data_IF_018816334372
#
_entry.id   IF_018816334372
#
_cell.length_a   1.000
_cell.length_b   1.000
_cell.length_c   1.000
_cell.angle_alpha   90.00
_cell.angle_beta   90.00
_cell.angle_gamma   90.00
#
_symmetry.space_group_name_H-M   'P 1'
#
loop_
_entity.id
_entity.type
_entity.pdbx_description
1 polymer ?
#
# COMPACT_ATOMS: atom_id res chain seq x y z
N UNK A 1 12.57 -3.83 3.82
CA UNK A 1 11.95 -5.00 4.81
C UNK A 1 13.24 -5.17 5.32
N UNK A 2 13.75 -5.80 4.42
CA UNK A 2 14.87 -6.57 5.22
C UNK A 2 15.89 -6.36 6.03
N UNK A 3 16.12 -5.26 6.08
CA UNK A 3 17.16 -4.28 6.88
C UNK A 3 16.64 -4.29 8.43
N UNK A 4 14.93 -4.01 8.13
CA UNK A 4 14.43 -3.75 9.33
C UNK A 4 14.39 -5.32 10.07
N UNK A 5 13.56 -6.25 9.37
CA UNK A 5 13.50 -7.39 9.91
C UNK A 5 15.00 -8.50 10.43
N UNK A 6 15.54 -7.36 10.05
CA UNK A 6 17.60 -8.18 10.59
C UNK A 6 17.91 -7.76 12.21
N UNK A 7 16.84 -6.56 12.40
CA UNK A 7 16.80 -6.38 13.96
C UNK A 7 15.56 -6.29 14.57
N UNK A 8 14.34 -6.35 14.19
CA UNK A 8 13.19 -6.86 14.51
C UNK A 8 12.16 -7.78 13.96
N UNK A 9 11.74 -8.30 14.99
CA UNK A 9 11.40 -9.85 14.71
C UNK A 9 9.51 -9.16 15.34
N UNK A 10 8.98 -8.21 16.16
CA UNK A 10 7.68 -8.24 15.61
C UNK A 10 6.96 -7.88 14.82
N UNK A 11 5.29 -7.81 14.85
CA UNK A 11 5.24 -7.28 13.62
C UNK A 11 5.55 -5.96 12.97
N UNK A 12 5.43 -6.07 11.32
CA UNK A 12 6.06 -4.79 11.02
C UNK A 12 4.36 -4.32 9.79
N UNK A 13 4.45 -3.58 9.49
CA UNK A 13 3.67 -2.78 9.30
C UNK A 13 4.14 -1.90 8.37
N UNK A 14 3.98 -1.78 6.75
CA UNK A 14 3.82 -0.64 5.58
C UNK A 14 3.28 -0.20 5.46
N UNK A 15 3.35 1.50 5.68
CA UNK A 15 2.03 2.59 4.72
C UNK A 15 2.58 2.73 3.76
N UNK A 16 1.41 2.57 2.73
CA UNK A 16 1.15 3.23 1.60
C UNK A 16 0.57 3.92 1.10
N UNK A 17 0.94 4.82 -0.14
CA UNK A 17 -0.31 5.42 -0.81
C UNK A 17 -0.64 5.13 -1.70
N UNK A 18 -1.31 4.37 -1.59
CA UNK A 18 -2.29 3.63 -2.95
C UNK A 18 -2.81 3.82 -4.43
N UNK A 19 -2.47 5.31 -4.05
CA UNK A 19 -3.04 6.31 -5.96
C UNK A 19 -2.49 7.41 -5.37
N UNK A 20 -1.30 7.83 -6.62
CA UNK A 20 -1.08 9.06 -7.49
C UNK A 20 -2.40 10.32 -7.42
N UNK A 21 -2.84 9.84 -8.11
CA UNK A 21 -4.07 10.65 -8.58
C UNK A 21 -3.61 11.09 -9.36
N UNK A 22 -2.84 10.78 -10.66
CA UNK A 22 -2.12 11.12 -11.65
C UNK A 22 -1.98 10.26 -12.78
N UNK A 23 -2.51 10.43 -14.30
CA UNK A 23 -2.66 9.62 -15.25
C UNK A 23 -1.43 8.75 -15.52
N UNK A 24 -0.24 9.48 -15.01
CA UNK A 24 1.37 8.46 -14.84
C UNK A 24 1.68 7.67 -13.60
N UNK A 25 0.78 8.09 -12.61
CA UNK A 25 0.55 7.40 -11.66
C UNK A 25 0.55 6.15 -11.05
N UNK A 26 1.10 5.77 -9.67
CA UNK A 26 1.07 4.61 -9.42
C UNK A 26 -0.55 4.11 -8.99
N UNK A 27 -1.10 2.66 -9.22
CA UNK A 27 -2.47 2.89 -8.79
C UNK A 27 -2.86 1.35 -7.64
N UNK A 28 -3.76 0.86 -6.73
CA UNK A 28 -3.89 0.31 -6.22
C UNK A 28 -3.45 -1.42 -6.63
N UNK A 29 -3.56 -1.57 -7.95
CA UNK A 29 -3.00 -2.83 -8.74
C UNK A 29 -1.58 -2.90 -8.66
N UNK A 30 -0.73 -1.90 -8.85
CA UNK A 30 0.83 -1.96 -8.77
C UNK A 30 1.00 -2.11 -7.34
N UNK A 31 0.19 -1.97 -6.43
CA UNK A 31 0.92 -2.10 -4.75
C UNK A 31 0.46 -3.33 -4.44
N UNK A 32 -0.38 -4.35 -5.61
CA UNK A 32 -1.09 -5.32 -5.00
C UNK A 32 0.30 -6.69 -5.83
N UNK A 33 0.86 -5.74 -6.29
CA UNK A 33 2.06 -6.86 -7.01
C UNK A 33 3.42 -6.38 -5.76
N UNK A 34 3.25 -5.39 -5.76
CA UNK A 34 4.42 -5.20 -4.55
C UNK A 34 3.97 -5.54 -3.06
N UNK A 35 2.87 -5.79 -2.82
CA UNK A 35 2.32 -6.70 -1.44
C UNK A 35 2.81 -8.09 -1.44
N UNK A 36 2.94 -8.32 -2.64
CA UNK A 36 3.36 -9.95 -2.99
C UNK A 36 4.84 -9.72 -2.33
N UNK A 37 5.65 -8.95 -2.93
CA UNK A 37 6.89 -8.89 -2.70
C UNK A 37 7.51 -8.64 -1.40
N UNK A 38 6.32 -7.65 -0.92
CA UNK A 38 6.35 -7.11 0.69
C UNK A 38 6.06 -8.45 1.49
N UNK A 39 5.33 -8.95 1.16
CA UNK A 39 4.84 -10.64 2.08
C UNK A 39 5.83 -11.37 2.03
N UNK A 40 7.10 -11.82 1.09
CA UNK A 40 7.91 -12.84 1.05
C UNK A 40 8.80 -12.21 1.60
N UNK A 41 9.34 -10.31 1.77
CA UNK A 41 10.04 -10.10 2.54
C UNK A 41 9.73 -9.86 4.10
N UNK A 42 8.60 -10.43 4.48
CA UNK A 42 8.20 -10.94 5.88
C UNK A 42 7.35 -9.74 6.42
N UNK A 43 6.99 -9.00 5.50
CA UNK A 43 5.73 -7.83 6.05
C UNK A 43 4.81 -8.43 6.44
N UNK A 44 3.59 -7.72 8.04
CA UNK A 44 2.62 -8.56 8.60
C UNK A 44 1.19 -7.74 8.26
N UNK A 45 1.17 -6.23 7.72
CA UNK A 45 -0.09 -5.72 7.34
C UNK A 45 0.99 -4.62 6.41
N UNK A 46 -0.08 -4.64 5.63
CA UNK A 46 0.19 -2.95 5.12
C UNK A 46 -1.25 -1.86 5.34
N UNK A 47 -0.33 -1.04 5.83
CA UNK A 47 -1.93 0.39 5.96
C UNK A 47 -1.69 1.19 5.02
N UNK A 48 -3.36 1.41 4.33
CA UNK A 48 -3.80 1.36 3.08
C UNK A 48 -3.82 3.67 3.20
N UNK A 49 -3.01 3.93 2.43
CA UNK A 49 -3.31 5.44 2.39
C UNK A 49 -2.96 5.92 0.82
N UNK A 50 -3.33 7.03 0.63
CA UNK A 50 -3.24 7.59 -1.17
C UNK A 50 -2.39 8.98 -1.09
N UNK A 51 -2.37 9.06 -2.34
CA UNK A 51 -1.91 10.77 -2.98
C UNK A 51 -0.57 11.11 -1.77
N UNK A 52 -0.98 12.61 -2.14
CA UNK A 52 0.34 13.19 -1.87
C UNK A 52 1.86 13.34 -2.51
N UNK A 53 1.96 12.11 -3.47
CA UNK A 53 2.88 12.30 -4.48
C UNK A 53 3.42 13.39 -5.04
N UNK A 54 2.31 13.81 -5.79
CA UNK A 54 2.10 15.46 -6.99
C UNK A 54 1.43 15.61 -6.00
N UNK A 55 0.83 17.51 -6.36
CA UNK A 55 -0.19 17.98 -6.12
C UNK A 55 -1.16 17.64 -7.39
N UNK A 56 -2.43 17.36 -6.88
CA UNK A 56 -3.70 16.46 -7.25
C UNK A 56 -4.74 16.25 -6.17
N UNK A 57 -5.81 16.76 -7.35
CA UNK A 57 -7.22 17.03 -6.85
C UNK A 57 -7.93 15.56 -6.40
N UNK A 58 -8.19 15.47 -5.00
CA UNK A 58 -8.95 14.36 -4.15
C UNK A 58 -10.30 14.54 -4.05
N UNK A 59 -10.58 13.34 -4.48
CA UNK A 59 -12.21 14.05 -4.12
C UNK A 59 -12.43 12.67 -2.70
N UNK A 60 -12.20 13.71 -1.16
CA UNK A 60 -12.32 12.75 -0.18
C UNK A 60 -13.38 12.91 0.13
N UNK A 61 -14.46 11.76 0.84
CA UNK A 61 -15.46 11.29 1.29
C UNK A 61 -15.37 9.76 2.21
N UNK A 62 -16.46 9.61 3.26
CA UNK A 62 -16.80 8.57 4.26
C UNK A 62 -15.65 7.21 3.85
N UNK A 63 -14.67 6.58 3.83
CA UNK A 63 -14.06 5.27 3.54
C UNK A 63 -13.56 5.67 1.79
N UNK A 64 -12.78 6.85 1.95
CA UNK A 64 -12.37 7.06 0.10
C UNK A 64 -11.33 6.31 -0.31
N UNK A 65 -10.38 5.44 0.56
CA UNK A 65 -9.63 4.47 0.48
C UNK A 65 -9.39 3.35 1.07
N UNK A 66 -11.03 2.84 1.09
CA UNK A 66 -11.12 1.62 1.94
C UNK A 66 -11.06 0.62 0.83
N UNK A 67 -11.40 1.06 -0.91
CA UNK A 67 -11.42 0.12 -2.08
C UNK A 67 -10.18 -0.41 -2.86
N UNK A 68 -9.08 0.44 -2.29
CA UNK A 68 -7.24 0.29 -2.60
C UNK A 68 -6.91 -0.64 -1.39
N UNK A 69 -7.62 -0.75 -0.22
CA UNK A 69 -7.24 -1.73 0.80
C UNK A 69 -7.87 -3.14 0.22
N UNK A 70 -9.19 -3.12 -0.15
CA UNK A 70 -9.88 -4.36 -0.81
C UNK A 70 -9.11 -5.30 -1.85
N UNK A 71 -8.58 -3.82 -2.70
CA UNK A 71 -7.85 -4.34 -3.89
C UNK A 71 -6.53 -4.95 -3.88
N UNK A 72 -5.90 -3.97 -3.05
CA UNK A 72 -4.41 -4.87 -2.41
C UNK A 72 -4.09 -5.75 -1.54
N UNK A 73 -5.33 -6.04 -0.86
CA UNK A 73 -5.43 -7.59 -0.28
C UNK A 73 -5.94 -8.76 -1.35
N UNK A 74 -7.12 -8.58 -2.10
CA UNK A 74 -7.63 -9.58 -3.14
C UNK A 74 -5.86 -10.02 -3.91
N UNK A 75 -6.01 -9.04 -4.41
CA UNK A 75 -4.23 -8.93 -5.52
C UNK A 75 -3.08 -9.78 -4.97
N UNK A 76 -2.44 -9.05 -3.83
CA UNK A 76 -1.49 -9.48 -2.85
C UNK A 76 -2.20 -10.86 -2.24
N UNK A 77 -3.16 -11.35 -1.94
CA UNK A 77 -3.49 -12.95 -0.95
C UNK A 77 -3.12 -12.54 0.55
N UNK A 78 -3.43 -11.42 1.12
CA UNK A 78 -2.69 -10.92 2.55
C UNK A 78 -4.15 -10.88 3.26
#
# INVERSE_FOLDING_TARGET
IEAVKAVWDGPLFVRVSAHDYHDEGLTAEDYAEMGKWMKEQGMDLIDVSSGAVVPARINSYPGYQVKFSETIKAGANI
#
